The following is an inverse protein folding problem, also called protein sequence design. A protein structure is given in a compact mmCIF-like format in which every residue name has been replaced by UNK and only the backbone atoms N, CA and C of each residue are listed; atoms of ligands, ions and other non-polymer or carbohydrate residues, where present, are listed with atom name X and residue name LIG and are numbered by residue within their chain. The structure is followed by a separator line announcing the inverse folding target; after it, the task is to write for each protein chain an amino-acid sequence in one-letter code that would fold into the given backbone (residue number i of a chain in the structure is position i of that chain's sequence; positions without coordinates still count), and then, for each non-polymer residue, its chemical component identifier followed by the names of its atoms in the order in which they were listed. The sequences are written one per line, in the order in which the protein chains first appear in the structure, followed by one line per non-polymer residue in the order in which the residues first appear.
data_IF_407575777850
#
_entry.id   IF_407575777850
#
_cell.length_a   1.000
_cell.length_b   1.000
_cell.length_c   1.000
_cell.angle_alpha   90.00
_cell.angle_beta   90.00
_cell.angle_gamma   90.00
#
_symmetry.space_group_name_H-M   'P 1'
#
loop_
_entity.id
_entity.type
_entity.pdbx_description
1 polymer ?
#
# COMPACT_ATOMS: atom_id res chain seq x y z
N UNK A 1 -7.78 -32.22 4.34
CA UNK A 1 -7.99 -31.08 5.07
C UNK A 1 -6.69 -30.91 4.75
N UNK A 2 -6.50 -29.34 4.30
CA UNK A 2 -5.37 -28.28 3.65
C UNK A 2 -4.76 -27.95 5.09
N UNK A 3 -3.59 -28.40 5.25
CA UNK A 3 -2.87 -27.40 6.29
C UNK A 3 -2.83 -25.94 5.81
N UNK A 4 -3.20 -25.29 6.28
CA UNK A 4 -3.88 -23.70 6.87
C UNK A 4 -2.51 -22.95 7.26
N UNK A 5 -1.25 -22.63 6.64
CA UNK A 5 0.04 -21.90 7.24
C UNK A 5 -0.67 -20.80 7.90
N UNK A 6 -1.37 -20.73 9.25
CA UNK A 6 -1.46 -19.50 10.08
C UNK A 6 -0.09 -19.16 10.65
N UNK A 7 0.28 -17.78 9.83
CA UNK A 7 1.82 -17.87 10.83
C UNK A 7 1.73 -16.82 11.94
N UNK A 8 1.87 -17.83 12.90
CA UNK A 8 1.86 -17.33 14.51
C UNK A 8 2.99 -16.55 14.67
N UNK A 9 3.58 -16.60 14.71
CA UNK A 9 4.71 -15.12 15.21
C UNK A 9 4.58 -15.03 16.43
N UNK A 10 3.84 -15.56 17.56
CA UNK A 10 3.86 -15.14 19.17
C UNK A 10 4.29 -13.53 19.31
N UNK A 11 2.99 -13.07 19.20
CA UNK A 11 2.90 -12.20 20.91
C UNK A 11 1.52 -11.50 20.98
N UNK A 12 0.77 -12.05 21.86
CA UNK A 12 -0.99 -10.83 22.61
C UNK A 12 -0.90 -9.87 21.91
N UNK A 13 -1.93 -9.70 21.37
CA UNK A 13 -3.06 -8.15 21.73
C UNK A 13 -4.11 -8.63 21.26
N UNK A 14 -5.33 -8.75 21.11
CA UNK A 14 -7.11 -9.04 21.35
C UNK A 14 -7.78 -8.33 19.82
N UNK A 15 -6.85 -7.76 19.19
CA UNK A 15 -7.50 -7.32 18.27
C UNK A 15 -6.53 -8.00 16.90
N UNK A 16 -5.97 -8.76 16.70
CA UNK A 16 -5.79 -9.63 15.60
C UNK A 16 -6.50 -10.86 14.65
N UNK A 17 -7.03 -10.15 13.63
CA UNK A 17 -7.25 -11.42 12.99
C UNK A 17 -6.52 -12.31 12.44
N UNK A 18 -6.10 -13.71 12.22
CA UNK A 18 -5.28 -14.86 11.18
C UNK A 18 -5.65 -14.24 9.65
N UNK A 19 -4.20 -13.57 8.99
CA UNK A 19 -3.78 -13.68 7.92
C UNK A 19 -4.32 -15.37 6.93
N UNK A 20 -4.89 -15.46 6.07
CA UNK A 20 -5.13 -16.42 5.64
C UNK A 20 -4.07 -16.40 4.11
N UNK A 21 -2.92 -17.53 3.79
CA UNK A 21 -2.36 -17.35 2.32
C UNK A 21 -2.33 -18.80 2.42
N UNK A 22 -2.40 -19.39 0.94
CA UNK A 22 -3.10 -20.37 0.71
C UNK A 22 -1.06 -20.93 0.20
N UNK A 23 -0.85 -22.04 0.44
CA UNK A 23 0.46 -22.80 0.37
C UNK A 23 0.45 -22.73 -1.37
N UNK A 24 2.13 -22.18 -1.29
CA UNK A 24 2.09 -22.74 -3.47
C UNK A 24 1.71 -23.76 -3.60
N UNK A 25 1.91 -25.07 -3.51
CA UNK A 25 1.45 -26.31 -4.04
C UNK A 25 -0.15 -26.41 -4.44
N UNK A 26 -0.55 -26.05 -3.23
CA UNK A 26 -2.15 -25.81 -3.07
C UNK A 26 -2.39 -24.82 -4.82
N UNK A 27 -2.07 -23.40 -4.71
CA UNK A 27 -2.24 -22.91 -5.78
C UNK A 27 -2.05 -23.60 -7.14
N UNK A 28 -0.79 -24.28 -6.98
CA UNK A 28 -0.36 -24.83 -8.42
C UNK A 28 -1.57 -25.87 -8.80
N UNK A 29 -1.72 -26.67 -7.74
CA UNK A 29 -2.65 -27.56 -8.14
C UNK A 29 -4.02 -27.18 -8.45
N UNK A 30 -4.75 -26.33 -8.01
CA UNK A 30 -6.06 -25.96 -7.78
C UNK A 30 -6.14 -24.97 -9.30
N UNK A 31 -5.28 -24.23 -9.78
CA UNK A 31 -5.03 -23.83 -10.91
C UNK A 31 -4.87 -24.98 -12.19
N UNK A 32 -4.18 -25.89 -11.76
CA UNK A 32 -4.27 -26.95 -13.04
C UNK A 32 -5.60 -27.56 -13.50
N UNK A 33 -6.21 -28.27 -12.05
CA UNK A 33 -7.14 -29.08 -11.83
C UNK A 33 -8.14 -28.34 -12.13
N UNK A 34 -8.53 -27.37 -11.16
CA UNK A 34 -9.99 -26.27 -11.58
C UNK A 34 -10.51 -25.43 -12.41
N UNK A 35 -11.12 -25.79 -13.37
CA UNK A 35 -11.78 -24.43 -14.45
C UNK A 35 -12.37 -23.52 -14.06
N UNK A 36 -12.63 -23.78 -12.88
CA UNK A 36 -13.79 -22.46 -12.36
C UNK A 36 -13.13 -21.39 -11.97
N UNK A 37 -11.77 -22.25 -11.45
CA UNK A 37 -10.59 -21.24 -10.40
C UNK A 37 -9.58 -20.55 -11.52
N UNK A 38 -9.34 -21.04 -12.57
CA UNK A 38 -8.22 -20.65 -13.34
C UNK A 38 -8.12 -19.10 -14.03
N UNK A 39 -9.19 -18.37 -13.90
CA UNK A 39 -9.80 -16.77 -14.25
C UNK A 39 -9.22 -15.42 -13.22
N UNK A 40 -10.12 -16.26 -12.08
CA UNK A 40 -9.45 -15.73 -11.29
C UNK A 40 -9.48 -16.26 -9.65
N UNK A 41 -8.13 -16.62 -8.84
CA UNK A 41 -7.93 -17.18 -7.89
C UNK A 41 -7.55 -16.36 -6.54
N UNK A 42 -8.40 -15.95 -5.52
CA UNK A 42 -7.57 -15.65 -4.20
C UNK A 42 -7.17 -16.72 -3.35
N UNK A 43 -5.77 -15.92 -3.36
CA UNK A 43 -4.24 -16.89 -2.94
C UNK A 43 -4.31 -16.32 -1.46
N UNK A 44 -5.09 -15.68 -1.21
CA UNK A 44 -4.76 -14.83 0.38
C UNK A 44 -5.96 -13.65 0.92
N UNK A 45 -6.21 -13.64 1.90
CA UNK A 45 -6.77 -12.65 2.75
C UNK A 45 -6.63 -12.11 3.99
N UNK A 46 -7.33 -10.85 4.33
CA UNK A 46 -6.80 -10.83 5.56
C UNK A 46 -7.48 -9.77 5.88
N UNK A 47 -7.65 -9.04 6.87
CA UNK A 47 -8.34 -7.98 7.90
C UNK A 47 -7.27 -7.57 9.07
N UNK A 48 -6.97 -5.97 8.91
CA UNK A 48 -5.84 -5.90 9.75
C UNK A 48 -6.04 -4.29 10.25
N UNK A 49 -5.98 -4.55 11.85
CA UNK A 49 -6.59 -3.03 12.73
C UNK A 49 -5.46 -2.47 13.63
N UNK A 50 -4.11 -2.41 13.61
CA UNK A 50 -2.90 -1.55 14.14
C UNK A 50 -1.66 -2.72 13.96
N UNK A 51 -0.94 -1.74 13.27
CA UNK A 51 0.61 -2.03 13.55
C UNK A 51 1.13 -3.14 13.00
N UNK A 52 0.48 -3.75 11.83
CA UNK A 52 0.89 -4.23 10.03
C UNK A 52 1.97 -3.21 10.05
N UNK A 53 2.97 -4.43 10.06
CA UNK A 53 4.78 -4.31 9.73
C UNK A 53 4.09 -3.99 8.46
N UNK A 54 5.11 -2.91 7.95
CA UNK A 54 5.63 -2.65 6.49
C UNK A 54 5.23 -4.45 5.70
N UNK A 55 4.54 -4.27 4.32
CA UNK A 55 4.82 -5.73 3.62
C UNK A 55 5.76 -5.10 2.60
N UNK A 56 7.06 -5.63 2.76
CA UNK A 56 7.84 -5.47 2.07
C UNK A 56 7.99 -7.12 0.42
N UNK A 57 6.89 -6.52 -0.10
CA UNK A 57 7.45 -7.96 -1.11
C UNK A 57 8.77 -7.73 -2.03
N UNK A 58 9.19 -8.80 -1.53
CA UNK A 58 10.29 -8.78 -2.72
C UNK A 58 10.06 -9.21 -4.41
N UNK A 59 11.10 -8.84 -4.95
CA UNK A 59 10.72 -9.01 -6.15
C UNK A 59 10.52 -10.14 -6.99
N UNK A 60 11.03 -11.19 -6.24
CA UNK A 60 11.15 -12.24 -6.63
C UNK A 60 9.95 -13.61 -6.29
N UNK A 61 9.23 -12.60 -5.25
CA UNK A 61 7.55 -13.02 -5.13
C UNK A 61 6.34 -12.43 -5.02
N UNK A 62 6.23 -11.20 -5.79
CA UNK A 62 5.20 -11.03 -6.37
C UNK A 62 4.37 -11.39 -7.72
N UNK A 63 4.09 -12.60 -6.89
CA UNK A 63 3.79 -13.25 -8.98
C UNK A 63 1.97 -12.83 -8.21
N UNK A 64 1.28 -12.40 -7.50
CA UNK A 64 -0.04 -12.60 -6.83
C UNK A 64 -0.03 -10.84 -7.23
N UNK A 65 -1.47 -10.26 -7.75
CA UNK A 65 -1.62 -9.05 -7.33
C UNK A 65 -2.24 -8.46 -5.42
N UNK A 66 -2.23 -7.78 -5.17
CA UNK A 66 -2.36 -7.44 -3.89
C UNK A 66 -3.39 -6.40 -4.10
N UNK A 67 -4.32 -6.10 -3.59
CA UNK A 67 -5.77 -5.35 -3.52
C UNK A 67 -6.03 -5.22 -1.68
N UNK A 68 -5.62 -3.69 -1.73
CA UNK A 68 -5.89 -3.33 -0.07
C UNK A 68 -7.53 -2.24 -0.25
N UNK A 69 -8.15 -2.35 0.89
CA UNK A 69 -9.03 -1.23 1.01
C UNK A 69 -8.74 -0.83 2.28
N UNK A 70 -8.55 0.44 2.65
CA UNK A 70 -8.46 1.29 3.37
C UNK A 70 -9.82 1.82 4.21
N UNK A 71 -10.51 0.99 5.32
CA UNK A 71 -11.30 1.28 6.04
C UNK A 71 -11.24 2.22 6.88
N UNK A 72 -10.04 2.62 7.40
CA UNK A 72 -10.02 3.67 8.31
C UNK A 72 -8.47 4.00 8.45
N UNK A 73 -8.23 5.66 9.20
CA UNK A 73 -6.41 5.62 8.93
C UNK A 73 -6.13 6.40 7.80
N UNK A 74 -4.09 6.49 7.92
CA UNK A 74 -3.83 6.40 7.12
C UNK A 74 -2.96 5.37 6.71
N UNK A 75 -2.62 5.23 5.35
CA UNK A 75 -1.16 4.38 5.08
C UNK A 75 -0.10 5.10 3.86
N UNK A 76 0.38 4.20 3.39
CA UNK A 76 1.36 4.58 2.46
C UNK A 76 1.50 3.27 1.39
N UNK A 77 1.78 3.36 0.06
CA UNK A 77 2.31 2.33 -0.69
C UNK A 77 3.32 2.60 -1.83
N UNK A 78 4.18 1.95 -2.16
CA UNK A 78 5.34 1.81 -3.11
C UNK A 78 4.89 1.31 -3.97
N UNK A 79 4.98 1.72 -5.19
CA UNK A 79 4.70 0.76 -6.49
C UNK A 79 5.93 1.15 -7.88
N UNK A 80 6.63 0.37 -8.20
CA UNK A 80 7.58 0.84 -9.20
C UNK A 80 8.51 2.39 -8.83
N UNK A 81 8.77 2.03 -7.55
CA UNK A 81 10.13 3.06 -6.52
C UNK A 81 9.20 4.43 -6.11
N UNK A 82 7.97 4.78 -6.18
CA UNK A 82 6.86 5.75 -6.17
C UNK A 82 6.04 5.53 -5.58
N UNK A 83 6.07 6.44 -3.87
CA UNK A 83 5.24 6.40 -2.94
C UNK A 83 3.87 6.92 -3.04
N UNK A 84 2.78 6.22 -2.80
CA UNK A 84 1.69 6.76 -2.89
C UNK A 84 0.89 6.67 -1.35
N UNK A 85 0.37 8.09 -1.08
CA UNK A 85 -0.67 8.05 -0.01
C UNK A 85 -1.63 7.10 -0.19
N UNK A 86 -2.30 6.28 1.14
CA UNK A 86 -3.67 5.96 1.61
C UNK A 86 -4.41 6.22 2.25
N UNK A 87 -5.29 6.42 2.00
CA UNK A 87 -6.39 7.08 3.05
C UNK A 87 -7.67 6.28 3.03
N UNK A 88 -8.17 6.51 3.96
CA UNK A 88 -10.18 5.97 4.78
C UNK A 88 -10.81 6.22 3.20
N UNK A 89 -11.20 5.33 2.42
CA UNK A 89 -11.95 5.16 1.58
C UNK A 89 -11.09 4.89 0.05
N UNK A 90 -10.33 4.65 0.16
CA UNK A 90 -8.92 4.34 -1.08
C UNK A 90 -8.96 2.47 -0.77
N UNK A 91 -9.15 2.37 -2.09
CA UNK A 91 -8.39 0.92 -2.99
C UNK A 91 -6.94 1.20 -3.43
N UNK A 92 -6.01 0.36 -3.15
CA UNK A 92 -4.54 0.35 -3.26
C UNK A 92 -4.89 -1.10 -4.73
N UNK A 93 -4.30 -1.01 -5.76
CA UNK A 93 -4.44 -2.21 -6.38
C UNK A 93 -2.82 -2.35 -6.80
N UNK A 94 -2.16 -3.31 -6.41
CA UNK A 94 -0.81 -3.59 -6.61
C UNK A 94 -0.32 -5.05 -7.51
N UNK A 95 0.04 -4.36 -9.45
CA UNK A 95 -0.33 -5.58 -10.18
C UNK A 95 1.04 -6.46 -9.70
N UNK A 96 0.81 -7.92 -10.02
CA UNK A 96 1.79 -8.58 -10.18
C UNK A 96 3.22 -8.42 -10.82
N UNK A 97 4.45 -9.22 -10.98
CA UNK A 97 5.62 -8.46 -11.63
C UNK A 97 5.93 -7.01 -10.97
N UNK A 98 5.61 -6.58 -10.20
CA UNK A 98 6.15 -5.12 -9.91
C UNK A 98 6.32 -4.74 -8.12
N UNK A 99 8.20 -4.76 -8.22
CA UNK A 99 8.39 -4.35 -6.83
C UNK A 99 7.48 -2.98 -6.12
N UNK A 100 6.89 -3.51 -5.11
CA UNK A 100 6.34 -3.27 -4.01
C UNK A 100 6.15 -3.24 -2.18
N UNK A 101 5.94 -2.32 -1.92
CA UNK A 101 6.05 -2.27 -0.38
C UNK A 101 4.38 -1.44 -0.24
N UNK A 102 3.78 -1.42 1.29
CA UNK A 102 3.44 -0.67 1.87
C UNK A 102 3.42 -1.13 3.29
N UNK A 103 2.36 0.44 3.70
CA UNK A 103 2.45 0.45 5.17
C UNK A 103 1.64 1.42 6.08
N UNK A 104 1.80 1.37 7.34
CA UNK A 104 1.10 2.42 8.15
C UNK A 104 1.89 3.42 8.27
N UNK A 105 1.08 4.61 8.41
CA UNK A 105 1.73 5.90 9.03
C UNK A 105 1.01 5.63 10.72
N UNK A 106 2.62 5.74 11.60
CA UNK A 106 2.54 6.03 12.84
C UNK A 106 1.49 7.05 13.60
N UNK A 107 0.97 7.58 12.69
CA UNK A 107 0.34 8.96 13.84
C UNK A 107 -0.90 8.54 13.82
N UNK A 108 -1.21 7.97 12.59
CA UNK A 108 -3.16 7.47 12.23
C UNK A 108 -2.35 6.34 11.93
N UNK A 109 -2.83 5.19 12.36
CA UNK A 109 -2.59 3.82 11.74
C UNK A 109 -3.96 3.39 10.96
N UNK A 110 -3.50 2.90 10.17
CA UNK A 110 -4.57 2.25 9.23
C UNK A 110 -5.55 0.79 9.70
N UNK A 111 -6.55 0.98 8.69
CA UNK A 111 -7.57 -0.44 9.01
C UNK A 111 -7.99 -0.71 7.58
N UNK A 112 -6.94 -2.01 7.45
CA UNK A 112 -7.53 -2.09 6.00
C UNK A 112 -7.93 -3.52 6.00
N UNK A 113 -8.88 -4.08 4.71
CA UNK A 113 -9.35 -5.36 4.69
C UNK A 113 -7.81 -5.70 3.35
N UNK A 114 -7.31 -6.42 2.97
CA UNK A 114 -6.11 -6.75 1.61
C UNK A 114 -6.86 -8.36 1.04
N UNK A 115 -6.50 -8.56 -0.40
CA UNK A 115 -6.45 -9.77 -1.12
C UNK A 115 -6.19 -9.72 -1.78
N UNK A 116 -4.65 -10.68 -1.88
CA UNK A 116 -4.18 -11.76 -2.49
C UNK A 116 -4.75 -12.29 -4.16
N UNK A 117 -4.30 -12.46 -5.41
CA UNK A 117 -5.38 -13.04 -6.04
C UNK A 117 -4.38 -13.14 -7.35
N UNK A 118 -4.46 -14.16 -8.12
CA UNK A 118 -3.97 -14.68 -9.44
C UNK A 118 -4.91 -15.19 -10.59
N UNK A 119 -4.80 -15.36 -11.63
CA UNK A 119 -5.32 -16.17 -12.73
C UNK A 119 -5.48 -15.63 -13.94
N UNK A 120 -5.67 -16.43 -14.94
CA UNK A 120 -5.58 -16.00 -16.26
C UNK A 120 -6.27 -14.14 -17.11
N UNK A 121 -7.42 -14.33 -16.16
CA UNK A 121 -8.45 -12.96 -16.79
C UNK A 121 -7.59 -11.98 -15.33
N UNK A 122 -6.46 -12.00 -14.66
CA UNK A 122 -6.57 -11.08 -13.94
C UNK A 122 -5.75 -9.39 -14.65
N UNK A 123 -5.03 -9.95 -15.96
CA UNK A 123 -4.57 -8.88 -16.57
C UNK A 123 -5.65 -8.32 -17.11
N UNK A 124 -6.78 -8.65 -17.74
CA UNK A 124 -7.66 -8.24 -18.46
C UNK A 124 -8.58 -7.08 -17.08
N UNK A 125 -8.46 -7.44 -15.73
CA UNK A 125 -9.43 -7.03 -14.97
C UNK A 125 -8.17 -5.97 -14.06
N UNK A 126 -7.39 -5.84 -14.36
CA UNK A 126 -6.10 -4.69 -13.65
C UNK A 126 -6.23 -3.23 -15.37
N UNK A 127 -6.31 -3.98 -16.63
CA UNK A 127 -6.22 -3.26 -17.84
C UNK A 127 -7.82 -1.93 -17.53
N UNK A 128 -8.66 -3.39 -17.35
CA UNK A 128 -10.60 -2.40 -17.11
C UNK A 128 -10.49 -1.50 -15.89
N UNK A 129 -9.96 -2.10 -15.12
CA UNK A 129 -9.62 -1.12 -13.51
C UNK A 129 -8.81 0.21 -13.94
N UNK A 130 -7.94 0.13 -15.25
CA UNK A 130 -7.29 1.81 -15.30
C UNK A 130 -5.74 1.76 -14.75
N UNK A 131 -5.58 0.81 -13.82
CA UNK A 131 -4.34 0.90 -13.02
C UNK A 131 -3.28 0.84 -13.63
N UNK A 132 -2.68 1.13 -13.41
CA UNK A 132 -1.30 1.61 -13.60
C UNK A 132 -0.44 1.83 -12.47
N UNK A 133 0.84 0.94 -12.34
CA UNK A 133 2.38 1.13 -11.31
C UNK A 133 2.17 2.88 -11.02
N UNK A 134 2.22 3.95 -11.87
CA UNK A 134 2.08 5.04 -11.21
C UNK A 134 1.01 5.97 -10.68
N UNK A 135 -0.31 5.31 -10.57
CA UNK A 135 -1.24 5.51 -10.21
C UNK A 135 -1.92 4.24 -9.75
N UNK A 136 -1.68 3.44 -8.69
CA UNK A 136 -2.19 2.02 -7.79
C UNK A 136 -3.09 2.49 -6.89
N UNK A 137 -3.30 3.52 -6.28
CA UNK A 137 -4.45 4.16 -5.18
C UNK A 137 -5.30 4.85 -6.35
N UNK A 138 -6.89 4.52 -5.73
CA UNK A 138 -8.10 5.32 -6.33
C UNK A 138 -8.91 5.18 -5.17
N UNK A 139 -9.81 6.65 -4.89
CA UNK A 139 -10.39 6.59 -3.95
C UNK A 139 -12.49 6.36 -4.13
N UNK A 140 -12.75 5.54 -3.58
CA UNK A 140 -14.21 4.81 -4.01
C UNK A 140 -15.21 5.24 -2.76
N UNK A 141 -14.24 6.29 -1.77
CA UNK A 141 -15.30 6.38 -0.63
C UNK A 141 -16.00 5.12 0.26
N UNK A 142 -16.69 5.71 1.23
CA UNK A 142 -16.79 4.37 2.38
C UNK A 142 -17.92 3.89 1.32
N UNK A 143 -17.57 2.78 1.47
CA UNK A 143 -18.51 1.90 0.30
C UNK A 143 -18.82 0.51 1.08
N UNK A 144 -19.88 0.57 1.83
CA UNK A 144 -20.20 -0.99 2.87
C UNK A 144 -20.28 -2.00 1.86
N UNK A 145 -20.61 -1.65 0.34
CA UNK A 145 -20.67 -2.97 -0.44
C UNK A 145 -19.14 -3.78 -0.52
N UNK A 146 -18.05 -3.26 -1.25
CA UNK A 146 -17.14 -3.34 -0.87
C UNK A 146 -16.31 -3.54 -0.07
N UNK A 147 -16.27 -3.22 0.97
CA UNK A 147 -15.97 -3.93 2.60
C UNK A 147 -16.62 -5.23 2.85
N UNK A 148 -18.05 -5.34 2.74
CA UNK A 148 -18.74 -6.68 2.82
C UNK A 148 -17.93 -7.54 1.66
N UNK A 149 -17.86 -7.25 0.46
CA UNK A 149 -17.37 -8.07 -0.27
C UNK A 149 -15.76 -9.08 0.41
N UNK A 150 -15.00 -7.81 0.83
CA UNK A 150 -13.78 -8.16 1.00
C UNK A 150 -13.74 -9.28 2.01
N UNK A 151 -14.59 -8.60 2.88
CA UNK A 151 -15.07 -9.55 4.57
C UNK A 151 -15.60 -10.90 3.99
N UNK A 152 -16.63 -11.17 3.13
CA UNK A 152 -17.27 -12.30 2.25
C UNK A 152 -16.00 -13.07 1.71
N UNK A 153 -14.85 -12.54 0.84
CA UNK A 153 -13.51 -13.21 0.83
C UNK A 153 -12.47 -14.16 1.78
N UNK A 154 -12.85 -13.34 2.41
CA UNK A 154 -11.51 -13.41 4.19
C UNK A 154 -12.28 -14.34 4.67
N UNK A 155 -14.51 -14.57 4.72
CA UNK A 155 -14.94 -15.48 5.89
C UNK A 155 -14.78 -17.31 4.97
N UNK A 156 -15.23 -16.50 3.68
CA UNK A 156 -15.03 -17.77 2.64
C UNK A 156 -13.34 -18.61 2.72
N UNK A 157 -12.69 -17.96 3.13
CA UNK A 157 -11.42 -18.71 3.06
C UNK A 157 -11.15 -19.40 4.50
N UNK A 158 -11.45 -18.69 5.49
CA UNK A 158 -11.78 -19.22 7.08
C UNK A 158 -12.10 -20.58 7.31
N UNK A 159 -13.32 -21.02 6.61
CA UNK A 159 -14.10 -22.11 6.49
C UNK A 159 -13.24 -23.28 6.38
N UNK A 160 -12.45 -23.18 5.59
CA UNK A 160 -11.36 -24.31 5.63
C UNK A 160 -10.71 -24.25 3.97
N UNK A 161 -10.56 -23.46 3.28
CA UNK A 161 -9.82 -22.87 1.73
C UNK A 161 -10.46 -24.26 1.17
N UNK A 162 -11.80 -25.26 1.51
CA UNK A 162 -12.19 -26.25 0.47
C UNK A 162 -12.57 -25.65 -0.98
N UNK A 163 -12.51 -26.83 -1.88
CA UNK A 163 -13.15 -26.31 -3.22
C UNK A 163 -13.88 -25.15 -3.63
N UNK A 164 -15.14 -26.04 -2.93
CA UNK A 164 -16.24 -24.46 -2.90
C UNK A 164 -16.16 -23.15 -2.08
N UNK A 165 -15.51 -23.59 -0.86
CA UNK A 165 -15.07 -22.14 -0.37
C UNK A 165 -14.09 -21.07 -1.34
N UNK A 166 -13.38 -21.77 -2.15
CA UNK A 166 -12.18 -21.23 -2.67
C UNK A 166 -12.93 -20.27 -4.40
N UNK A 167 -14.25 -21.84 -4.82
CA UNK A 167 -15.21 -20.97 -5.77
C UNK A 167 -16.02 -19.37 -5.18
N UNK A 168 -16.27 -19.57 -3.66
CA UNK A 168 -16.94 -18.58 -3.55
C UNK A 168 -16.24 -17.13 -3.28
N UNK A 169 -14.69 -17.44 -2.46
CA UNK A 169 -13.91 -16.23 -2.38
C UNK A 169 -13.69 -15.68 -3.56
N UNK A 170 -13.64 -16.47 -4.78
CA UNK A 170 -13.15 -16.13 -6.32
C UNK A 170 -13.70 -15.43 -6.95
N UNK A 171 -15.29 -16.30 -7.02
CA UNK A 171 -16.66 -15.11 -7.51
C UNK A 171 -16.75 -14.00 -6.85
N UNK A 172 -16.38 -13.78 -5.60
CA UNK A 172 -17.13 -12.59 -4.39
C UNK A 172 -16.03 -11.50 -4.97
N UNK A 173 -14.69 -11.89 -5.30
CA UNK A 173 -13.39 -11.07 -5.57
C UNK A 173 -13.80 -10.70 -7.05
N UNK A 174 -14.32 -11.67 -8.08
CA UNK A 174 -14.32 -11.05 -9.47
C UNK A 174 -15.91 -10.27 -9.23
N UNK A 175 -16.75 -10.08 -8.61
CA UNK A 175 -17.59 -9.59 -8.33
C UNK A 175 -17.00 -7.95 -7.82
N UNK A 176 -16.30 -7.62 -6.62
CA UNK A 176 -15.80 -6.79 -5.99
C UNK A 176 -15.21 -5.88 -6.98
N UNK A 177 -14.11 -6.64 -8.10
CA UNK A 177 -13.72 -6.48 -9.36
C UNK A 177 -14.38 -5.13 -10.22
N UNK A 178 -15.62 -6.48 -10.53
CA UNK A 178 -16.81 -5.47 -11.44
C UNK A 178 -17.18 -4.13 -10.96
N UNK A 179 -17.34 -4.76 -9.80
CA UNK A 179 -17.92 -2.82 -9.15
C UNK A 179 -16.88 -1.86 -9.29
N UNK A 180 -15.74 -2.28 -8.77
CA UNK A 180 -14.25 -1.33 -8.99
C UNK A 180 -14.41 -0.70 -10.15
N UNK A 181 -14.52 -1.43 -11.68
CA UNK A 181 -14.44 -1.04 -12.69
C UNK A 181 -15.77 -0.27 -12.95
N UNK A 182 -17.30 -0.74 -12.94
CA UNK A 182 -18.10 0.15 -13.13
C UNK A 182 -18.30 1.21 -12.20
N UNK A 183 -17.65 1.48 -10.82
CA UNK A 183 -17.80 2.84 -9.70
C UNK A 183 -16.28 3.48 -11.34
N UNK A 184 -16.75 4.22 -11.88
CA UNK A 184 -16.20 5.45 -12.41
C UNK A 184 -15.48 5.92 -10.94
N UNK A 185 -13.68 6.38 -11.38
CA UNK A 185 -13.22 7.37 -10.26
C UNK A 185 -14.49 8.60 -9.82
N UNK A 186 -14.82 8.61 -8.94
CA UNK A 186 -15.70 9.67 -8.87
C UNK A 186 -15.06 11.15 -9.12
N UNK A 187 -15.38 11.26 -10.71
CA UNK A 187 -15.11 12.77 -10.98
C UNK A 187 -14.51 13.69 -9.96
N UNK A 188 -12.95 13.89 -9.18
CA UNK A 188 -12.42 14.62 -8.19
C UNK A 188 -13.90 15.86 -8.40
N UNK A 189 -14.71 16.27 -7.65
CA UNK A 189 -15.47 17.55 -7.86
C UNK A 189 -14.85 18.53 -8.22
N UNK A 190 -15.33 19.20 -9.24
CA UNK A 190 -15.16 20.18 -10.17
C UNK A 190 -13.75 21.09 -9.90
N UNK A 191 -13.10 20.72 -8.48
CA UNK A 191 -11.70 21.25 -8.38
C UNK A 191 -10.50 20.21 -8.90
N UNK A 192 -10.42 19.54 -10.10
CA UNK A 192 -9.92 18.48 -10.95
C UNK A 192 -8.63 19.13 -10.78
N UNK A 193 -8.16 20.56 -11.12
CA UNK A 193 -7.05 21.16 -11.70
C UNK A 193 -6.22 21.22 -10.54
N UNK A 194 -6.97 21.64 -9.11
CA UNK A 194 -6.32 22.01 -8.09
C UNK A 194 -5.57 20.76 -7.04
N UNK A 195 -6.80 19.15 -7.63
CA UNK A 195 -6.55 18.06 -7.09
C UNK A 195 -5.28 17.62 -7.81
N UNK A 196 -5.06 17.48 -9.56
CA UNK A 196 -4.36 17.25 -9.99
C UNK A 196 -2.79 17.76 -10.08
N UNK A 197 -2.76 19.51 -9.50
CA UNK A 197 -1.65 19.90 -9.28
C UNK A 197 -0.74 19.96 -8.10
N UNK A 198 -1.92 19.17 -7.08
CA UNK A 198 -1.67 18.28 -5.89
C UNK A 198 -0.96 17.38 -5.99
N UNK A 199 -1.19 16.36 -7.03
CA UNK A 199 -0.68 15.00 -7.48
C UNK A 199 0.73 15.17 -8.00
N UNK A 200 0.75 16.15 -9.07
CA UNK A 200 1.56 16.93 -9.19
C UNK A 200 3.22 17.49 -8.51
N UNK A 201 2.37 17.64 -7.59
CA UNK A 201 3.49 18.57 -6.61
C UNK A 201 4.15 17.38 -5.80
N UNK A 202 3.20 16.22 -5.46
CA UNK A 202 3.64 15.15 -4.76
C UNK A 202 5.14 14.29 -5.13
N UNK A 203 4.52 13.83 -6.78
CA UNK A 203 5.93 13.52 -7.54
C UNK A 203 6.42 14.35 -7.63
N UNK A 204 6.82 15.69 -7.81
CA UNK A 204 8.04 16.46 -7.61
C UNK A 204 8.94 16.45 -6.63
N UNK A 205 7.74 16.58 -5.11
CA UNK A 205 8.61 16.29 -3.85
C UNK A 205 9.14 14.99 -3.98
N UNK A 206 8.80 14.06 -4.33
CA UNK A 206 9.17 12.53 -4.55
C UNK A 206 10.88 12.86 -5.09
N UNK A 207 10.72 13.21 -6.43
CA UNK A 207 11.68 13.35 -7.09
C UNK A 207 13.13 14.06 -7.19
N UNK A 208 12.63 15.11 -5.79
CA UNK A 208 13.53 16.31 -5.79
C UNK A 208 13.41 16.28 -3.59
N UNK A 209 14.41 14.80 -3.58
CA UNK A 209 14.39 14.91 -1.93
C UNK A 209 15.54 15.56 -1.20
N UNK A 210 16.61 15.81 -2.39
CA UNK A 210 17.71 16.60 -1.58
C UNK A 210 17.32 18.30 -1.36
N UNK A 211 16.31 18.56 -1.98
CA UNK A 211 16.49 20.05 -2.49
C UNK A 211 15.41 20.45 -1.15
N UNK A 212 15.80 22.06 -0.78
CA UNK A 212 15.21 22.37 0.45
C UNK A 212 13.66 22.91 -0.28
N UNK A 213 12.84 22.19 0.04
CA UNK A 213 11.32 22.09 -0.37
C UNK A 213 10.38 22.85 0.60
N UNK A 214 10.09 24.21 0.40
CA UNK A 214 9.32 24.93 0.80
C UNK A 214 7.99 25.04 0.55
N UNK A 215 7.07 24.72 1.73
CA UNK A 215 5.75 24.41 1.48
C UNK A 215 5.18 25.88 0.18
N UNK A 216 5.57 27.03 0.15
CA UNK A 216 5.01 28.16 -0.67
C UNK A 216 5.42 28.12 -1.71
N UNK A 217 6.88 27.43 -1.71
CA UNK A 217 7.41 26.98 -3.36
C UNK A 217 6.26 26.06 -3.89
N UNK A 218 6.02 25.05 -3.19
CA UNK A 218 5.53 23.57 -3.48
C UNK A 218 3.46 23.90 -4.00
N UNK A 219 2.79 24.96 -3.07
CA UNK A 219 1.93 26.27 -3.66
C UNK A 219 1.79 26.78 -5.00
N UNK A 220 3.00 27.54 -4.73
CA UNK A 220 3.11 28.09 -6.31
C UNK A 220 3.33 27.08 -7.59
N UNK A 221 3.52 26.30 -7.24
CA UNK A 221 3.91 25.41 -8.63
C UNK A 221 2.29 24.78 -8.84
N UNK A 222 2.01 24.46 -7.64
CA UNK A 222 0.22 23.90 -7.97
C UNK A 222 -0.91 25.27 -8.30
N UNK A 223 0.21 26.28 -8.59
CA UNK A 223 -1.20 27.92 -8.71
C UNK A 223 -2.11 28.04 -7.39
N UNK A 224 -1.86 27.72 -6.73
CA UNK A 224 -2.82 27.58 -5.01
C UNK A 224 -1.91 28.69 -4.04
N UNK A 225 -2.96 29.16 -3.06
CA UNK A 225 -2.71 30.30 -2.07
C UNK A 225 -1.71 28.84 -1.34
N UNK A 226 -0.73 29.46 -0.08
CA UNK A 226 -0.06 28.40 0.48
C UNK A 226 -1.47 27.46 1.87
N UNK A 227 -2.04 29.17 1.99
CA UNK A 227 -3.46 28.13 3.16
C UNK A 227 -4.38 26.96 2.71
N UNK A 228 -4.86 26.91 1.78
CA UNK A 228 -5.27 26.20 0.66
C UNK A 228 -4.69 25.07 0.25
N UNK A 229 -3.44 25.31 -0.51
CA UNK A 229 -2.51 24.19 -0.85
C UNK A 229 -2.71 23.27 0.22
N UNK A 230 -1.70 23.50 1.58
CA UNK A 230 -2.24 23.16 2.48
C UNK A 230 -2.78 22.22 3.21
N UNK A 231 -4.49 22.76 2.93
CA UNK A 231 -5.45 21.83 3.28
C UNK A 231 -6.36 20.78 2.08
N UNK A 232 -5.65 21.33 1.31
CA UNK A 232 -5.91 20.19 0.29
C UNK A 232 -5.22 19.10 0.17
N UNK A 233 -3.90 19.37 0.36
CA UNK A 233 -2.56 18.34 0.15
C UNK A 233 -2.95 17.59 1.56
N UNK A 234 -3.22 18.14 2.87
CA UNK A 234 -4.12 17.18 3.99
C UNK A 234 -4.73 15.91 3.78
N UNK A 235 -5.58 16.60 2.91
CA UNK A 235 -7.06 16.26 2.45
C UNK A 235 -6.59 15.02 1.93
N UNK A 236 -5.93 15.27 0.73
CA UNK A 236 -5.53 14.19 -0.18
C UNK A 236 -4.68 13.53 0.32
N UNK A 237 -3.55 13.50 0.94
CA UNK A 237 -2.98 12.72 1.50
C UNK A 237 -2.49 12.59 3.51
N UNK A 238 -3.90 12.73 3.88
CA UNK A 238 -3.86 12.65 5.41
C UNK A 238 -2.78 13.41 5.86
N UNK A 239 -1.69 13.77 5.49
CA UNK A 239 -0.98 15.08 6.12
C UNK A 239 -0.95 16.07 5.67
N UNK A 240 0.35 17.02 6.58
CA UNK A 240 0.55 18.47 6.18
C UNK A 240 1.79 17.67 5.14
N UNK A 241 2.35 18.71 3.92
CA UNK A 241 2.81 18.61 3.40
C UNK A 241 4.52 18.81 3.59
N UNK A 242 4.73 19.29 4.74
CA UNK A 242 6.08 18.72 5.44
C UNK A 242 6.36 17.11 5.98
N UNK A 243 4.67 17.01 6.57
CA UNK A 243 5.47 15.53 7.36
C UNK A 243 5.51 14.70 6.35
N UNK A 244 4.87 14.93 5.36
CA UNK A 244 4.76 14.05 3.64
C UNK A 244 6.45 13.97 3.26
N UNK A 245 6.79 15.23 3.06
CA UNK A 245 8.25 15.43 2.51
C UNK A 245 9.10 14.84 3.52
N UNK A 246 8.89 14.63 4.80
CA UNK A 246 9.63 13.55 5.80
C UNK A 246 9.53 12.19 5.29
N UNK A 247 8.35 12.12 5.64
CA UNK A 247 7.68 10.15 5.13
C UNK A 247 8.60 10.34 4.11
N UNK A 248 8.57 10.81 3.10
CA UNK A 248 9.23 10.35 1.66
C UNK A 248 10.99 10.55 2.04
N UNK A 249 11.44 11.74 2.71
CA UNK A 249 12.88 11.35 3.30
C UNK A 249 13.13 9.59 3.85
N UNK A 250 12.58 9.74 4.88
CA UNK A 250 12.80 8.30 5.74
C UNK A 250 12.05 7.09 4.68
N UNK A 251 11.71 7.38 4.14
CA UNK A 251 11.37 5.98 3.52
C UNK A 251 12.66 5.70 2.38
N UNK A 252 13.01 7.01 1.60
CA UNK A 252 14.21 6.59 0.51
C UNK A 252 15.48 6.36 1.54
N UNK A 253 15.51 6.95 2.73
CA UNK A 253 16.35 6.72 3.77
C UNK A 253 16.50 4.88 3.83
N UNK A 254 15.37 4.37 4.19
CA UNK A 254 15.48 2.79 4.37
C UNK A 254 16.03 2.49 3.16
N UNK A 255 15.66 2.31 2.07
CA UNK A 255 16.07 1.95 0.82
C UNK A 255 17.97 2.62 0.51
N UNK A 256 18.03 3.12 1.15
CA UNK A 256 19.55 3.45 0.94
C UNK A 256 20.82 2.81 2.05
N UNK A 257 19.79 2.54 3.31
CA UNK A 257 20.50 1.61 4.37
C UNK A 257 20.27 0.16 3.69
N UNK A 258 19.66 -0.49 3.47
CA UNK A 258 19.36 -1.53 3.01
C UNK A 258 20.63 -2.30 1.85
N UNK A 259 19.78 -1.07 0.55
CA UNK A 259 20.92 -1.49 -0.49
C UNK A 259 21.99 -0.73 -0.81
N UNK A 260 22.85 0.01 -0.20
CA UNK A 260 23.91 0.67 -0.30
C UNK A 260 24.86 0.57 0.92
N UNK A 261 26.14 0.95 0.88
CA UNK A 261 27.41 0.84 1.76
C UNK A 261 27.32 2.31 2.40
N UNK A 262 26.54 2.82 2.16
CA UNK A 262 26.44 4.63 2.27
C UNK A 262 26.22 4.83 3.76
N UNK A 263 26.97 5.26 4.29
CA UNK A 263 27.07 6.34 5.81
C UNK A 263 26.13 6.89 5.87
N UNK A 264 25.62 7.16 6.85
CA UNK A 264 24.74 7.63 7.49
C UNK A 264 24.77 9.44 7.29
N UNK A 265 26.24 10.03 7.24
CA UNK A 265 26.14 11.50 6.79
C UNK A 265 26.02 11.44 5.29
N UNK A 266 26.33 10.94 4.30
CA UNK A 266 25.94 10.70 3.46
C UNK A 266 24.51 10.46 2.76
N UNK A 267 23.91 9.32 3.34
CA UNK A 267 22.28 9.21 3.01
C UNK A 267 22.08 10.78 3.36
N UNK A 268 22.49 11.23 4.72
CA UNK A 268 21.68 12.49 5.39
C UNK A 268 21.95 13.57 4.47
N UNK A 269 23.15 13.51 4.00
CA UNK A 269 23.19 14.62 2.88
C UNK A 269 22.27 14.53 1.45
N UNK A 270 22.43 13.14 1.26
CA UNK A 270 21.60 12.87 -0.31
C UNK A 270 19.94 13.22 -0.38
N UNK A 271 19.66 13.50 1.29
CA UNK A 271 18.13 13.53 1.34
C UNK A 271 18.08 14.66 2.01
N UNK A 272 19.01 16.04 1.44
CA UNK A 272 18.60 17.03 1.95
C UNK A 272 18.66 17.52 3.24
N UNK A 273 19.43 16.91 4.05
CA UNK A 273 19.92 17.37 5.38
C UNK A 273 20.68 17.84 5.89
N UNK A 274 20.98 19.16 6.82
CA UNK A 274 22.11 19.67 6.38
C UNK A 274 23.35 19.25 7.89
N UNK A 275 22.14 18.09 8.68
CA UNK A 275 23.15 17.66 9.98
C UNK A 275 22.61 16.44 9.66
N UNK A 276 23.69 15.35 10.58
CA UNK A 276 23.23 14.14 10.43
C UNK A 276 22.62 13.67 11.72
N UNK A 277 22.47 14.18 12.37
CA UNK A 277 22.18 14.25 13.76
C UNK A 277 20.64 14.85 14.11
N UNK A 278 20.21 15.69 13.17
CA UNK A 278 19.05 16.12 13.41
C UNK A 278 18.26 15.00 12.39
N UNK A 279 18.53 14.05 11.33
CA UNK A 279 18.70 13.24 10.24
C UNK A 279 18.45 12.23 11.61
N UNK A 280 19.30 11.41 12.08
CA UNK A 280 19.10 10.19 12.72
C UNK A 280 17.88 10.25 14.04
N UNK A 281 17.97 11.36 14.44
CA UNK A 281 17.09 11.89 15.52
C UNK A 281 15.17 11.50 15.31
N UNK A 282 15.24 12.35 13.88
CA UNK A 282 13.82 11.85 12.88
C UNK A 282 13.51 10.65 12.37
N UNK A 283 14.56 10.30 11.96
CA UNK A 283 14.79 8.58 11.46
C UNK A 283 14.54 7.53 12.77
N UNK A 284 14.88 7.83 13.67
CA UNK A 284 14.49 7.12 14.79
C UNK A 284 13.36 7.39 15.56
N UNK A 285 12.44 8.82 15.48
CA UNK A 285 11.11 9.20 15.85
C UNK A 285 10.00 8.16 15.07
N UNK A 286 10.78 8.49 13.61
CA UNK A 286 9.32 7.24 12.53
C UNK A 286 9.86 5.90 12.65
N UNK A 287 11.26 5.47 12.68
CA UNK A 287 11.09 3.84 12.55
C UNK A 287 11.31 3.05 14.19
N UNK A 288 11.49 3.76 15.16
CA UNK A 288 11.55 3.21 16.46
C UNK A 288 13.12 3.08 16.74
N UNK A 289 13.69 2.67 15.66
CA UNK A 289 15.36 2.50 15.52
C UNK A 289 16.42 3.67 15.03
N UNK A 290 17.18 3.40 15.42
CA UNK A 290 18.61 4.48 14.91
C UNK A 290 18.70 4.03 13.24
N UNK A 291 19.35 4.57 12.15
CA UNK A 291 19.89 4.42 11.01
C UNK A 291 20.54 3.23 10.80
N UNK A 292 21.43 3.11 12.30
CA UNK A 292 22.66 2.04 12.25
C UNK A 292 21.89 0.57 12.75
N UNK A 293 21.21 0.77 13.61
CA UNK A 293 20.40 -0.29 13.97
C UNK A 293 19.39 -0.77 13.03
N UNK A 294 18.91 0.10 12.42
CA UNK A 294 17.89 -0.38 11.12
C UNK A 294 19.02 -1.40 9.94
N UNK A 295 20.17 -0.73 9.61
CA UNK A 295 20.80 -1.59 8.70
C UNK A 295 21.29 -2.66 9.02
N UNK A 296 21.73 -2.89 10.29
CA UNK A 296 22.16 -4.06 11.28
C UNK A 296 20.85 -5.28 11.02
N UNK A 297 19.84 -4.84 11.54
CA UNK A 297 18.81 -5.56 11.84
C UNK A 297 18.27 -6.09 10.15
N UNK A 298 18.56 -5.38 8.88
CA UNK A 298 17.93 -5.58 7.51
C UNK A 298 18.75 -6.86 6.87
N UNK A 299 19.97 -6.63 7.45
CA UNK A 299 20.66 -7.77 7.13
C UNK A 299 21.25 -8.91 7.65
N UNK A 300 20.41 -9.05 8.40
CA UNK A 300 20.42 -10.42 8.89
C UNK A 300 19.21 -11.14 8.29
#
# INVERSE_FOLDING_TARGET
MVNIVTNDSSRTTRDWQPEIVLPAHVIESVSRTQPLLRGVLVTGAGYSTKGTKRFDAQPTDCRHALLIYCVRGHGWCECDGRLHAVSKGDVVVLPPDKPHACGERLSAPWTIHWVQVTGALLPDYLEALTVVPSRPVRHIGDDLQCARLFSEVLDSLRRGASFPDLILASNALAYLLSLLIQKRPENPRENSDAVNKVAETIIYMSDHLDAPLRVPALARMASLSPAYFGELFKEQTGCSPRDYLHLLRIHRACQLLQATELNVKEIASQLGYQDQFHFSRQFKAFQGRSPREYRHASKR
#
